data_IF_317121056718
#
_entry.id   IF_317121056718
#
_cell.length_a   1.000
_cell.length_b   1.000
_cell.length_c   1.000
_cell.angle_alpha   90.00
_cell.angle_beta   90.00
_cell.angle_gamma   90.00
#
_symmetry.space_group_name_H-M   'P 1'
#
loop_
_entity.id
_entity.type
_entity.pdbx_description
1 polymer ?
#
# COMPACT_ATOMS: atom_id res chain seq x y z
N UNK A 1 20.00 15.47 -9.17
CA UNK A 1 18.92 15.00 -8.99
C UNK A 1 18.63 15.01 -7.98
N UNK A 2 19.31 16.28 -6.41
CA UNK A 2 18.76 16.35 -5.87
C UNK A 2 17.46 17.12 -5.14
N UNK A 3 17.52 17.68 -6.51
CA UNK A 3 16.21 18.78 -6.59
C UNK A 3 14.69 17.83 -6.96
N UNK A 4 14.82 16.97 -7.74
CA UNK A 4 14.18 15.88 -7.80
C UNK A 4 13.90 15.60 -6.76
N UNK A 5 14.60 14.52 -5.92
CA UNK A 5 14.28 14.05 -4.85
C UNK A 5 13.24 15.05 -3.85
N UNK A 6 14.00 16.04 -3.58
CA UNK A 6 13.13 16.88 -2.81
C UNK A 6 11.75 17.81 -3.27
N UNK A 7 11.38 16.89 -4.78
CA UNK A 7 10.26 17.59 -5.38
C UNK A 7 9.32 16.16 -5.04
N UNK A 8 10.14 15.23 -4.97
CA UNK A 8 9.12 13.53 -5.00
C UNK A 8 8.84 13.52 -3.58
N UNK A 9 9.74 13.91 -2.51
CA UNK A 9 9.56 14.06 -1.52
C UNK A 9 7.97 15.02 -0.64
N UNK A 10 8.52 16.21 -1.23
CA UNK A 10 6.92 17.38 -0.74
C UNK A 10 5.72 17.01 -1.61
N UNK A 11 5.80 16.16 -2.63
CA UNK A 11 4.67 15.74 -3.15
C UNK A 11 4.28 14.54 -2.48
N UNK A 12 4.48 13.37 -2.21
CA UNK A 12 4.88 12.16 -1.22
C UNK A 12 3.88 13.49 0.13
N UNK A 13 4.44 14.38 0.97
CA UNK A 13 3.98 14.77 1.63
C UNK A 13 2.83 15.38 1.59
N UNK A 14 2.40 16.21 0.28
CA UNK A 14 1.30 16.88 0.00
C UNK A 14 -0.18 15.57 0.00
N UNK A 15 0.37 14.57 -0.67
CA UNK A 15 -0.61 13.22 -0.53
C UNK A 15 -0.81 13.00 0.86
N UNK A 16 -0.23 12.98 1.78
CA UNK A 16 -0.03 11.92 2.75
C UNK A 16 -0.83 13.17 3.48
N UNK A 17 -1.16 14.75 3.40
CA UNK A 17 -1.44 15.66 4.34
C UNK A 17 -3.10 15.41 3.33
N UNK A 18 -3.66 15.22 2.16
CA UNK A 18 -4.67 15.19 1.54
C UNK A 18 -5.08 13.95 1.65
N UNK A 19 -4.51 12.52 2.07
CA UNK A 19 -5.70 12.11 2.60
C UNK A 19 -6.56 11.99 3.74
N UNK A 20 -7.95 12.20 2.94
CA UNK A 20 -9.06 12.30 3.35
C UNK A 20 -9.15 11.19 4.66
N UNK A 21 -10.37 11.26 5.37
CA UNK A 21 -11.04 9.93 5.93
C UNK A 21 -11.52 9.01 5.36
N UNK A 22 -11.02 7.67 5.55
CA UNK A 22 -11.03 6.70 4.52
C UNK A 22 -12.75 6.32 3.78
N UNK A 23 -13.43 6.89 2.81
CA UNK A 23 -14.51 6.67 2.49
C UNK A 23 -13.94 5.90 1.35
N UNK A 24 -14.91 5.12 0.85
CA UNK A 24 -14.75 4.39 0.11
C UNK A 24 -14.41 5.04 -1.31
N UNK A 25 -13.33 4.49 -2.10
CA UNK A 25 -13.26 5.18 -3.30
C UNK A 25 -14.04 4.34 -5.01
N UNK A 26 -14.49 3.83 -4.29
CA UNK A 26 -14.86 2.30 -5.58
C UNK A 26 -16.73 2.57 -5.35
N UNK A 27 -16.95 3.30 -6.30
CA UNK A 27 -18.49 3.68 -6.67
C UNK A 27 -19.29 2.41 -5.96
N UNK A 28 -19.08 1.14 -6.59
CA UNK A 28 -20.07 0.13 -6.07
C UNK A 28 -19.89 0.02 -4.31
N UNK A 29 -18.47 -0.08 -3.85
CA UNK A 29 -18.51 -0.03 -2.19
C UNK A 29 -19.23 1.55 -1.85
N UNK A 30 -19.24 2.23 -1.97
CA UNK A 30 -19.81 3.12 -1.51
C UNK A 30 -21.51 3.05 -1.27
N UNK A 31 -22.33 2.59 -2.64
CA UNK A 31 -23.44 2.19 -2.76
C UNK A 31 -23.93 1.18 -2.13
N UNK A 32 -23.18 0.27 -1.38
CA UNK A 32 -23.40 -0.79 -0.97
C UNK A 32 -23.17 -0.42 0.61
N UNK A 33 -21.87 0.30 1.18
CA UNK A 33 -21.99 0.78 2.12
C UNK A 33 -23.52 1.85 3.01
N UNK A 34 -24.13 2.73 1.56
CA UNK A 34 -24.72 3.15 2.36
C UNK A 34 -26.28 2.54 2.51
N UNK A 35 -26.39 1.74 2.01
CA UNK A 35 -27.40 0.69 2.11
C UNK A 35 -27.45 -0.69 3.46
N UNK A 36 -26.17 -0.60 4.04
CA UNK A 36 -26.29 -1.81 4.95
C UNK A 36 -26.23 -1.10 6.69
N UNK A 37 -26.21 0.30 6.47
CA UNK A 37 -26.62 1.46 7.62
C UNK A 37 -25.07 1.48 8.40
N UNK A 38 -25.21 2.36 10.09
CA UNK A 38 -23.30 3.00 10.17
C UNK A 38 -22.85 2.04 10.26
N UNK A 39 -23.23 0.96 11.31
CA UNK A 39 -22.29 0.13 11.86
C UNK A 39 -21.53 -0.70 10.90
N UNK A 40 -22.53 -1.81 10.23
CA UNK A 40 -21.81 -2.36 8.81
C UNK A 40 -21.50 -1.62 8.03
N UNK A 41 -21.36 -0.50 7.52
CA UNK A 41 -21.09 0.01 6.53
C UNK A 41 -19.21 0.87 7.14
N UNK A 42 -18.82 0.55 8.55
CA UNK A 42 -17.70 0.81 8.83
C UNK A 42 -17.34 -0.49 8.77
N UNK A 43 -17.33 -1.81 9.42
CA UNK A 43 -17.10 -2.55 8.87
C UNK A 43 -16.57 -3.17 7.25
N UNK A 44 -17.35 -2.97 6.84
CA UNK A 44 -17.28 -2.48 4.70
C UNK A 44 -15.90 -1.89 4.59
N UNK A 45 -16.09 -0.86 4.81
CA UNK A 45 -14.55 0.04 4.72
C UNK A 45 -13.42 -0.71 5.16
N UNK A 46 -13.11 -1.08 6.25
CA UNK A 46 -12.02 -1.45 7.11
C UNK A 46 -11.93 -2.59 6.39
N UNK A 47 -12.75 -3.73 5.59
CA UNK A 47 -12.80 -4.66 5.04
C UNK A 47 -12.12 -4.59 3.14
N UNK A 48 -12.76 -3.52 2.81
CA UNK A 48 -11.70 -2.83 1.32
C UNK A 48 -10.30 -2.62 1.98
N UNK A 49 -9.87 -1.67 2.99
CA UNK A 49 -8.17 -1.41 3.17
C UNK A 49 -7.53 -3.02 3.24
N UNK A 50 -7.96 -3.84 4.14
CA UNK A 50 -7.45 -5.21 4.21
C UNK A 50 -7.14 -5.82 3.05
N UNK A 51 -8.51 -6.01 2.45
CA UNK A 51 -7.70 -6.34 1.09
C UNK A 51 -7.23 -6.06 -0.11
N UNK A 52 -7.19 -4.30 -0.21
CA UNK A 52 -6.09 -3.82 -0.56
C UNK A 52 -4.88 -3.90 -0.18
N UNK A 53 -4.39 -3.90 0.54
CA UNK A 53 -3.47 -3.95 1.66
C UNK A 53 -2.73 -5.24 2.03
N UNK A 54 -3.52 -6.13 2.21
CA UNK A 54 -2.45 -7.65 1.55
C UNK A 54 -2.41 -8.16 0.39
N UNK A 55 -2.43 -7.77 -0.69
CA UNK A 55 -1.66 -8.37 -1.74
C UNK A 55 -0.55 -7.44 -1.99
N UNK A 56 -0.15 -5.78 -1.55
CA UNK A 56 0.80 -5.36 -1.23
C UNK A 56 2.30 -5.79 -0.60
N UNK A 57 1.09 -5.93 0.78
CA UNK A 57 2.54 -6.24 1.72
C UNK A 57 2.94 -7.56 1.82
N UNK A 58 2.03 -8.57 1.09
CA UNK A 58 2.36 -9.66 0.68
C UNK A 58 3.46 -9.75 -0.35
N UNK A 59 3.27 -9.40 -1.59
CA UNK A 59 4.17 -9.16 -2.42
C UNK A 59 5.69 -8.66 -2.58
N UNK A 60 5.58 -7.68 -1.12
CA UNK A 60 6.27 -6.38 -0.70
C UNK A 60 7.54 -7.56 0.09
N UNK A 61 6.69 -8.21 0.87
CA UNK A 61 7.31 -9.37 2.34
C UNK A 61 8.15 -10.27 0.97
N UNK A 62 7.43 -10.70 0.48
CA UNK A 62 8.05 -11.93 -0.71
C UNK A 62 9.07 -11.26 -1.38
N UNK A 63 9.13 -10.35 -2.19
CA UNK A 63 10.46 -9.41 -2.98
C UNK A 63 11.26 -9.35 -1.97
N UNK A 64 11.21 -8.76 -1.40
CA UNK A 64 12.11 -8.45 0.51
C UNK A 64 12.97 -9.34 1.00
N UNK A 65 12.57 -10.85 1.01
CA UNK A 65 13.42 -11.87 1.00
C UNK A 65 13.62 -12.50 -0.11
N UNK A 66 13.31 -12.66 -1.21
CA UNK A 66 14.06 -13.18 -2.41
C UNK A 66 15.22 -12.38 -2.83
N UNK A 67 14.97 -10.84 -2.53
CA UNK A 67 15.94 -9.62 -3.23
C UNK A 67 17.29 -10.56 -2.06
N UNK A 68 17.10 -10.29 -0.49
CA UNK A 68 17.95 -10.28 0.41
C UNK A 68 19.26 -11.74 -0.09
N UNK A 69 17.56 -13.13 -0.33
CA UNK A 69 18.69 -14.36 -0.88
C UNK A 69 19.33 -13.97 -1.91
N UNK A 70 18.81 -13.21 -3.06
CA UNK A 70 19.64 -13.12 -4.03
C UNK A 70 21.22 -12.52 -4.56
N UNK A 71 20.93 -11.43 -3.20
CA UNK A 71 22.23 -10.93 -2.62
C UNK A 71 23.48 -11.83 -2.63
N UNK A 72 22.83 -12.95 -1.16
CA UNK A 72 23.96 -13.94 -0.20
C UNK A 72 24.45 -14.63 -1.65
N UNK A 73 23.51 -15.21 -2.42
CA UNK A 73 23.88 -15.52 -3.75
C UNK A 73 25.30 -15.17 -4.48
N UNK A 74 24.92 -14.03 -4.99
CA UNK A 74 25.95 -13.53 -6.07
C UNK A 74 27.57 -13.00 -5.02
N UNK A 75 26.92 -12.72 -3.90
CA UNK A 75 28.06 -12.61 -2.93
C UNK A 75 29.32 -14.24 -2.93
N UNK A 76 28.41 -14.64 -2.62
CA UNK A 76 29.19 -16.47 -2.58
C UNK A 76 29.71 -16.43 -4.29
N UNK A 77 28.85 -16.77 -5.37
CA UNK A 77 29.56 -16.60 -6.11
C UNK A 77 30.46 -16.14 -6.87
N UNK A 78 30.48 -14.79 -6.37
CA UNK A 78 31.80 -13.85 -6.52
C UNK A 78 32.52 -14.24 -5.98
N UNK A 79 33.07 -14.96 -4.31
CA UNK A 79 34.02 -15.50 -3.57
C UNK A 79 34.61 -16.76 -3.96
N UNK A 80 34.25 -17.50 -4.82
CA UNK A 80 34.16 -19.40 -5.33
C UNK A 80 34.97 -18.80 -6.58
#
# INVERSE_FOLDING_TARGET
MKKWSAIIIILCIFCFAAAEKATAQCSICTKTASQLGEKPAKGLNSGILYLMFAPLAIGGFIGYRWWQREKAVIEDEANS
#
